data_IF_877620762923
#
_entry.id   IF_877620762923
#
_cell.length_a   1.000
_cell.length_b   1.000
_cell.length_c   1.000
_cell.angle_alpha   90.00
_cell.angle_beta   90.00
_cell.angle_gamma   90.00
#
_symmetry.space_group_name_H-M   'P 1'
#
loop_
_entity.id
_entity.type
_entity.pdbx_description
1 polymer ?
#
# COMPACT_ATOMS: atom_id res chain seq x y z
N UNK A 1 -1.47 -9.40 -17.40
CA UNK A 1 -0.99 -8.98 -15.64
C UNK A 1 -2.04 -8.13 -15.17
N UNK A 2 -1.78 -8.84 -13.21
CA UNK A 2 -2.99 -8.09 -12.80
C UNK A 2 -4.78 -8.41 -13.21
N UNK A 3 -4.83 -8.98 -14.55
CA UNK A 3 -6.19 -8.97 -14.52
C UNK A 3 -7.15 -7.77 -14.95
N UNK A 4 -8.38 -7.61 -14.64
CA UNK A 4 -9.06 -6.06 -14.77
C UNK A 4 -8.98 -5.41 -13.53
N UNK A 5 -8.08 -5.52 -12.99
CA UNK A 5 -7.55 -4.98 -10.97
C UNK A 5 -5.86 -3.90 -11.02
N UNK A 6 -6.99 -2.62 -11.11
CA UNK A 6 -6.09 -1.61 -11.06
C UNK A 6 -4.96 -1.87 -9.26
N UNK A 7 -3.73 -1.61 -9.86
CA UNK A 7 -2.48 -1.55 -8.71
C UNK A 7 -1.35 -2.15 -9.16
N UNK A 8 -0.47 -2.03 -8.10
CA UNK A 8 1.04 -2.71 -8.76
C UNK A 8 1.13 -3.70 -7.46
N UNK A 9 2.01 -4.74 -7.88
CA UNK A 9 2.89 -5.99 -7.63
C UNK A 9 4.20 -5.54 -7.42
N UNK A 10 5.28 -5.91 -6.62
CA UNK A 10 6.43 -5.68 -6.35
C UNK A 10 7.07 -7.35 -5.75
N UNK A 11 7.90 -7.80 -6.04
CA UNK A 11 8.41 -9.00 -5.19
C UNK A 11 9.85 -8.53 -5.65
N UNK A 12 10.31 -9.36 -4.19
CA UNK A 12 11.86 -8.99 -3.55
C UNK A 12 12.38 -10.18 -3.22
N UNK A 13 13.39 -10.43 -4.04
CA UNK A 13 14.57 -11.16 -2.87
C UNK A 13 14.88 -10.30 -1.27
N UNK A 14 14.08 -11.01 -0.54
CA UNK A 14 14.42 -10.46 0.96
C UNK A 14 16.13 -10.42 1.31
N UNK A 15 16.52 -11.53 1.04
CA UNK A 15 18.52 -11.77 1.08
C UNK A 15 19.45 -10.95 0.71
N UNK A 16 19.09 -10.21 -0.72
CA UNK A 16 19.75 -9.30 -1.87
C UNK A 16 19.39 -8.22 -2.00
N UNK A 17 17.85 -8.10 -2.06
CA UNK A 17 17.13 -7.14 -2.39
C UNK A 17 16.64 -6.39 -4.16
N UNK A 18 17.30 -8.14 -4.98
CA UNK A 18 17.00 -7.98 -5.66
C UNK A 18 15.37 -8.06 -6.54
N UNK A 19 15.09 -7.02 -7.14
CA UNK A 19 13.56 -6.90 -7.80
C UNK A 19 13.11 -8.18 -8.77
N UNK A 20 12.46 -9.11 -8.61
CA UNK A 20 12.24 -10.66 -8.95
C UNK A 20 11.22 -9.41 -9.97
N UNK A 21 9.99 -8.85 -9.94
CA UNK A 21 9.02 -8.74 -11.07
C UNK A 21 9.00 -7.03 -10.08
N UNK A 22 8.33 -5.94 -11.28
CA UNK A 22 7.79 -4.83 -10.83
C UNK A 22 6.65 -4.29 -11.59
N UNK A 23 5.19 -4.65 -11.37
CA UNK A 23 4.04 -4.74 -12.58
C UNK A 23 3.25 -3.23 -12.13
N UNK A 24 2.95 -3.26 -12.67
CA UNK A 24 2.03 -1.72 -12.61
C UNK A 24 0.83 -1.91 -13.91
N UNK A 25 -0.31 -1.71 -13.17
CA UNK A 25 -1.64 -1.86 -14.21
C UNK A 25 -2.33 -0.61 -13.57
N UNK A 26 -3.55 -0.07 -15.03
CA UNK A 26 -2.91 -0.04 -15.80
C UNK A 26 -1.89 0.03 -16.88
N UNK A 27 -1.55 -0.62 -17.60
CA UNK A 27 0.04 0.01 -18.62
C UNK A 27 -0.65 0.17 -20.07
N UNK A 28 0.25 0.32 -20.69
CA UNK A 28 0.53 1.04 -21.97
C UNK A 28 1.49 0.24 -23.10
N UNK A 29 1.79 -0.36 -24.06
CA UNK A 29 2.59 -0.95 -25.19
C UNK A 29 3.76 0.03 -25.08
N UNK A 30 4.85 -0.30 -24.62
CA UNK A 30 5.96 0.31 -24.55
C UNK A 30 6.24 0.19 -26.23
N UNK A 31 6.01 -0.46 -27.10
CA UNK A 31 6.14 -0.37 -28.33
C UNK A 31 5.83 0.94 -29.18
N UNK A 32 4.14 0.92 -28.22
CA UNK A 32 3.84 2.07 -29.22
C UNK A 32 4.41 3.48 -28.60
N UNK A 33 5.22 4.14 -27.66
CA UNK A 33 6.10 4.97 -27.57
C UNK A 33 7.45 4.88 -28.37
N UNK A 34 7.58 3.90 -28.95
CA UNK A 34 9.11 3.79 -29.87
C UNK A 34 8.57 3.92 -31.51
N UNK A 35 7.75 4.24 -31.97
CA UNK A 35 7.37 4.74 -33.18
C UNK A 35 6.76 6.22 -33.33
N UNK A 36 6.66 6.83 -34.37
CA UNK A 36 5.56 7.77 -34.14
C UNK A 36 4.51 7.67 -34.06
N UNK A 37 3.88 8.11 -32.94
CA UNK A 37 2.32 7.95 -31.79
C UNK A 37 1.79 9.25 -33.28
N UNK A 38 0.49 9.26 -33.07
CA UNK A 38 -0.52 10.31 -33.46
C UNK A 38 -0.40 11.13 -31.89
N UNK A 39 -0.84 11.96 -32.60
CA UNK A 39 -1.03 13.19 -31.17
C UNK A 39 -2.84 12.74 -30.87
N UNK A 40 -3.38 11.88 -31.81
CA UNK A 40 -5.08 11.27 -30.73
C UNK A 40 -4.36 10.53 -29.83
N UNK A 41 -3.66 9.00 -30.32
CA UNK A 41 -3.28 8.01 -29.63
C UNK A 41 -2.62 8.53 -28.05
N UNK A 42 -2.17 9.40 -28.33
CA UNK A 42 -0.98 10.00 -27.71
C UNK A 42 -2.27 10.57 -26.09
N UNK A 43 -3.27 11.62 -26.59
CA UNK A 43 -4.12 12.31 -26.28
C UNK A 43 -4.93 11.26 -25.13
N UNK A 44 -5.45 10.36 -26.03
CA UNK A 44 -6.04 9.06 -25.31
C UNK A 44 -5.51 8.70 -23.97
N UNK A 45 -3.78 8.43 -24.00
CA UNK A 45 -3.51 7.74 -23.16
C UNK A 45 -2.51 8.65 -22.08
N UNK A 46 -3.06 10.06 -22.39
CA UNK A 46 -2.34 10.87 -21.16
C UNK A 46 -3.25 11.87 -20.50
N UNK A 47 -4.84 11.38 -21.00
CA UNK A 47 -5.90 12.13 -20.46
C UNK A 47 -6.64 10.82 -20.46
N UNK A 48 -6.14 9.15 -19.86
CA UNK A 48 -7.28 8.52 -19.41
C UNK A 48 -6.95 8.35 -18.16
N UNK A 49 -8.50 8.72 -17.51
CA UNK A 49 -8.86 8.38 -16.53
C UNK A 49 -8.21 7.02 -15.32
N UNK A 50 -7.49 6.45 -15.99
CA UNK A 50 -7.05 5.03 -15.14
C UNK A 50 -5.27 5.70 -15.00
N UNK A 51 -4.79 6.37 -16.01
CA UNK A 51 -3.67 6.88 -15.58
C UNK A 51 -2.33 5.88 -16.25
N UNK A 52 -2.71 5.33 -16.83
CA UNK A 52 -1.32 3.84 -17.26
C UNK A 52 -0.05 4.28 -17.46
N UNK A 53 0.00 6.46 -17.47
CA UNK A 53 1.15 6.77 -17.46
C UNK A 53 2.25 6.41 -16.40
N UNK A 54 0.97 6.43 -15.51
CA UNK A 54 1.90 6.23 -13.98
C UNK A 54 2.29 5.36 -13.46
N UNK A 55 3.39 5.00 -13.10
CA UNK A 55 4.10 3.71 -12.13
C UNK A 55 3.78 3.56 -10.96
N UNK A 56 2.62 3.16 -10.63
CA UNK A 56 1.85 3.04 -8.88
C UNK A 56 2.87 2.60 -8.15
N UNK A 57 3.85 1.50 -8.90
CA UNK A 57 5.12 0.82 -7.97
C UNK A 57 5.99 1.64 -7.24
N UNK A 58 6.24 2.63 -8.04
CA UNK A 58 7.33 3.73 -7.78
C UNK A 58 6.94 5.01 -7.26
N UNK A 59 5.74 6.03 -7.90
CA UNK A 59 4.93 6.77 -7.98
C UNK A 59 3.87 7.12 -6.81
N UNK A 60 3.06 4.87 -6.90
CA UNK A 60 1.95 5.18 -6.24
C UNK A 60 1.97 6.00 -4.60
N UNK A 61 1.27 6.95 -4.30
CA UNK A 61 1.45 7.23 -2.62
C UNK A 61 -0.09 6.80 -2.56
N UNK A 62 0.18 5.91 -0.85
CA UNK A 62 -0.93 5.05 -0.46
C UNK A 62 -0.85 5.17 1.15
N UNK A 63 -2.19 5.52 1.73
CA UNK A 63 -2.04 5.34 2.99
C UNK A 63 -1.62 3.39 3.59
N UNK A 64 -0.82 3.19 4.32
CA UNK A 64 -0.16 1.85 3.75
C UNK A 64 -0.62 1.04 5.03
N UNK A 65 -2.00 2.05 5.64
CA UNK A 65 -2.89 1.45 6.81
C UNK A 65 -2.25 -0.21 7.56
N UNK A 66 -2.78 -0.70 7.88
CA UNK A 66 -2.25 -1.79 9.06
C UNK A 66 -1.37 -2.94 8.58
N UNK A 67 -0.29 -2.62 7.15
CA UNK A 67 0.59 -3.19 6.99
C UNK A 67 1.65 -2.67 7.85
N UNK A 68 1.40 -1.24 7.96
CA UNK A 68 2.18 -0.39 9.00
C UNK A 68 2.76 -0.73 10.56
N UNK A 69 1.70 -1.66 10.68
CA UNK A 69 1.51 -2.20 12.39
C UNK A 69 2.92 -2.65 12.97
N UNK A 70 3.61 -3.37 11.62
CA UNK A 70 4.63 -4.23 12.72
C UNK A 70 5.37 -2.83 12.59
N UNK A 71 5.93 -2.17 12.00
CA UNK A 71 7.02 -1.04 11.97
C UNK A 71 6.36 -0.32 13.19
N UNK A 72 5.31 0.19 13.63
CA UNK A 72 5.13 0.97 14.69
C UNK A 72 5.49 -0.21 16.23
N UNK A 73 4.85 -1.07 15.96
CA UNK A 73 5.02 -2.08 17.28
C UNK A 73 6.54 -2.35 17.72
N UNK A 74 7.32 -2.42 16.32
CA UNK A 74 8.95 -3.01 16.68
C UNK A 74 9.54 -1.45 16.96
N UNK A 75 9.20 -0.38 16.68
CA UNK A 75 9.78 1.21 17.35
C UNK A 75 9.35 1.41 18.85
N UNK A 76 8.14 0.66 18.98
CA UNK A 76 7.62 0.54 20.60
C UNK A 76 8.22 -0.42 21.58
N UNK A 77 8.40 -1.76 21.02
CA UNK A 77 9.59 -2.11 21.55
C UNK A 77 10.88 -1.76 21.72
N UNK A 78 11.71 -1.35 20.71
CA UNK A 78 12.88 -0.91 21.02
C UNK A 78 13.08 0.52 21.82
N UNK A 79 11.85 1.05 22.08
CA UNK A 79 12.02 2.11 22.76
C UNK A 79 11.62 2.09 24.56
N UNK A 80 11.11 0.41 24.79
CA UNK A 80 11.02 0.35 25.78
C UNK A 80 9.50 0.18 26.59
N UNK A 81 8.76 0.75 25.54
CA UNK A 81 7.83 1.54 25.67
C UNK A 81 6.46 0.25 25.38
N UNK A 82 6.90 -0.98 24.99
CA UNK A 82 5.75 -1.63 24.80
C UNK A 82 6.22 -3.03 25.35
N UNK A 83 5.71 -3.92 26.30
CA UNK A 83 5.98 -5.28 27.01
C UNK A 83 5.60 -6.18 26.02
N UNK A 84 6.31 -7.29 25.13
CA UNK A 84 5.71 -8.12 24.30
C UNK A 84 4.54 -9.26 25.39
N UNK A 85 5.18 -9.36 26.71
CA UNK A 85 4.13 -10.03 27.49
C UNK A 85 3.07 -9.60 27.72
N UNK A 86 2.77 -8.84 27.69
CA UNK A 86 1.47 -7.19 28.60
C UNK A 86 0.51 -8.14 27.48
N UNK A 87 -0.34 -8.19 27.85
CA UNK A 87 -1.81 -8.61 27.65
C UNK A 87 -2.88 -6.67 27.90
N UNK A 88 -3.80 -6.27 26.75
CA UNK A 88 -4.35 -5.41 27.21
C UNK A 88 -6.06 -5.81 26.34
N UNK A 89 -7.03 -5.37 27.10
CA UNK A 89 -8.39 -5.33 26.61
C UNK A 89 -9.15 -4.54 25.97
N UNK A 90 -9.15 -4.89 24.51
CA UNK A 90 -9.48 -4.86 23.21
C UNK A 90 -11.04 -4.69 23.69
N UNK A 91 -11.79 -3.05 23.64
CA UNK A 91 -13.09 -3.22 23.76
C UNK A 91 -14.01 -2.46 22.10
N UNK A 92 -13.00 -2.02 21.40
CA UNK A 92 -13.28 -1.61 20.13
C UNK A 92 -13.31 -0.15 20.22
N UNK A 93 -13.20 0.23 21.05
CA UNK A 93 -12.29 1.57 20.95
C UNK A 93 -11.37 2.29 22.06
N UNK A 94 -10.68 3.11 21.83
CA UNK A 94 -9.83 3.48 22.57
C UNK A 94 -9.66 5.58 22.53
N UNK A 95 -9.84 5.84 23.31
CA UNK A 95 -10.27 7.22 23.77
C UNK A 95 -8.50 8.10 24.22
N UNK A 96 -8.41 9.09 23.37
CA UNK A 96 -7.33 10.00 23.88
C UNK A 96 -7.86 11.85 24.27
N UNK A 97 -8.34 12.06 25.41
CA UNK A 97 -8.65 13.39 25.51
C UNK A 97 -9.78 13.20 25.41
N UNK A 98 -10.80 13.80 24.05
CA UNK A 98 -12.07 14.43 23.30
C UNK A 98 -12.33 13.32 22.52
N UNK A 99 -11.26 12.54 21.81
CA UNK A 99 -11.66 12.00 20.45
C UNK A 99 -11.26 10.13 20.82
N UNK A 100 -12.15 9.54 20.12
CA UNK A 100 -12.54 8.50 20.34
C UNK A 100 -12.49 7.31 18.95
N UNK A 101 -10.79 7.03 18.93
CA UNK A 101 -10.54 5.89 17.74
C UNK A 101 -11.59 4.71 18.17
N UNK A 102 -11.85 4.03 17.03
CA UNK A 102 -12.56 3.22 16.61
C UNK A 102 -11.84 1.69 16.14
N UNK A 103 -12.18 0.43 16.85
CA UNK A 103 -11.32 -0.60 15.93
C UNK A 103 -12.19 -0.63 14.65
N UNK A 104 -11.31 -1.21 13.54
CA UNK A 104 -12.16 -2.20 12.17
C UNK A 104 -13.28 -3.08 13.36
N UNK A 105 -13.44 -3.81 14.17
CA UNK A 105 -14.15 -4.68 14.64
C UNK A 105 -15.37 -4.48 16.04
N UNK A 106 -16.27 -3.81 15.80
CA UNK A 106 -17.06 -3.26 16.80
C UNK A 106 -16.94 -3.47 18.26
N UNK A 107 -17.25 -4.91 18.34
CA UNK A 107 -16.86 -5.42 19.73
C UNK A 107 -16.02 -5.47 19.85
N UNK A 108 -14.83 -5.33 19.37
CA UNK A 108 -12.95 -5.57 19.82
C UNK A 108 -12.64 -7.03 19.65
N UNK A 109 -11.06 -7.17 20.45
CA UNK A 109 -10.87 -8.46 19.95
C UNK A 109 -10.71 -8.90 21.32
N UNK A 110 -11.28 -8.52 22.81
CA UNK A 110 -11.50 -9.54 23.87
C UNK A 110 -9.61 -8.69 24.37
N UNK A 111 -8.91 -9.90 25.00
CA UNK A 111 -7.75 -10.32 25.89
C UNK A 111 -7.03 -10.18 24.49
N UNK A 112 -6.00 -9.11 24.55
CA UNK A 112 -4.96 -9.45 23.09
C UNK A 112 -3.59 -9.48 23.91
#
# INVERSE_FOLDING_TARGET
>A
MLGDRRGAVVALDPRNGEVLALASHPDYSPGELSQAMSTARWNTLVRAPEHPLTNRAIQGLYPPGSVFKIVTTMAGLMEHKLDPEKSFRCGGTFRVGSVIFHDWKKGGHGTI
#
